data_IF_141850828568
#
_entry.id   IF_141850828568
#
_cell.length_a   1.000
_cell.length_b   1.000
_cell.length_c   1.000
_cell.angle_alpha   90.00
_cell.angle_beta   90.00
_cell.angle_gamma   90.00
#
_symmetry.space_group_name_H-M   'P 1'
#
loop_
_entity.id
_entity.type
_entity.pdbx_description
1 polymer ?
#
# COMPACT_ATOMS: atom_id res chain seq x y z
N UNK A 1 -9.10 12.01 -19.57
CA UNK A 1 -9.67 10.87 -19.13
C UNK A 1 -9.26 10.41 -18.08
N UNK A 2 -9.83 9.96 -16.94
CA UNK A 2 -9.78 8.96 -15.95
C UNK A 2 -10.21 7.72 -15.43
N UNK A 3 -8.75 6.98 -15.41
CA UNK A 3 -9.20 5.29 -15.13
C UNK A 3 -8.81 5.23 -13.94
N UNK A 4 -10.05 4.02 -13.43
CA UNK A 4 -10.30 3.71 -12.49
C UNK A 4 -10.24 2.22 -12.38
N UNK A 5 -9.13 1.76 -11.00
CA UNK A 5 -8.84 0.35 -10.67
C UNK A 5 -9.24 0.06 -9.67
N UNK A 6 -9.68 -1.51 -9.73
CA UNK A 6 -10.05 -1.20 -8.12
C UNK A 6 -9.87 -2.99 -7.78
N UNK A 7 -8.89 -3.61 -6.76
CA UNK A 7 -8.53 -4.81 -6.41
C UNK A 7 -7.76 -4.89 -4.91
N UNK A 8 -6.75 -5.54 -4.31
CA UNK A 8 -5.92 -5.42 -3.29
C UNK A 8 -5.36 -4.60 -3.57
N UNK A 9 -4.54 -3.99 -1.95
CA UNK A 9 -4.00 -2.67 -2.29
C UNK A 9 -2.55 -2.85 -2.82
N UNK A 10 -1.86 -4.36 -2.51
CA UNK A 10 -0.97 -4.30 -3.31
C UNK A 10 -0.19 -4.96 -5.16
N UNK A 11 -1.76 -5.04 -5.91
CA UNK A 11 -2.06 -5.24 -6.42
C UNK A 11 -2.03 -3.56 -7.47
N UNK A 12 -3.20 -2.66 -7.03
CA UNK A 12 -3.63 -1.59 -7.09
C UNK A 12 -2.58 -0.79 -7.29
N UNK A 13 -1.71 -0.86 -6.13
CA UNK A 13 -0.36 0.10 -5.99
C UNK A 13 0.75 -0.15 -6.98
N UNK A 14 0.88 -1.76 -7.36
CA UNK A 14 1.65 -2.07 -8.48
C UNK A 14 1.42 -1.30 -10.04
N UNK A 15 -0.15 -1.58 -10.29
CA UNK A 15 -0.49 -0.95 -11.55
C UNK A 15 -0.55 0.42 -11.61
N UNK A 16 -1.05 1.02 -10.67
CA UNK A 16 -0.91 2.42 -10.52
C UNK A 16 0.39 2.91 -11.19
N UNK A 17 1.56 2.33 -10.76
CA UNK A 17 2.86 3.07 -10.43
C UNK A 17 3.28 2.82 -11.96
N UNK A 18 3.27 1.11 -12.35
CA UNK A 18 3.49 1.07 -13.93
C UNK A 18 2.75 2.07 -14.84
N UNK A 19 1.89 2.29 -14.89
CA UNK A 19 0.77 2.96 -15.35
C UNK A 19 1.32 4.47 -15.36
N UNK A 20 1.59 4.93 -14.45
CA UNK A 20 2.05 6.48 -14.18
C UNK A 20 3.35 6.59 -14.82
N UNK A 21 4.18 5.59 -14.84
CA UNK A 21 5.35 5.98 -15.50
C UNK A 21 5.34 6.16 -17.33
N UNK A 22 4.55 5.09 -17.42
CA UNK A 22 4.09 5.12 -18.71
C UNK A 22 3.10 6.45 -19.07
N UNK A 23 2.47 6.93 -18.65
CA UNK A 23 1.97 7.95 -18.59
C UNK A 23 2.76 9.67 -18.93
N UNK A 24 3.83 9.25 -17.48
CA UNK A 24 4.89 9.93 -17.66
C UNK A 24 5.17 10.11 -18.95
N UNK A 25 5.85 9.06 -19.43
CA UNK A 25 7.01 8.95 -20.59
C UNK A 25 6.07 9.83 -21.82
N UNK A 26 4.85 9.51 -21.81
CA UNK A 26 3.98 9.89 -22.84
C UNK A 26 3.53 11.46 -22.42
N UNK A 27 4.46 12.11 -21.93
CA UNK A 27 3.21 13.67 -21.23
C UNK A 27 2.17 13.71 -20.89
N UNK A 28 1.39 12.76 -20.72
CA UNK A 28 0.34 13.01 -20.40
C UNK A 28 -0.57 12.38 -18.75
N UNK A 29 0.17 12.53 -17.98
CA UNK A 29 0.29 11.79 -16.63
C UNK A 29 -0.59 13.49 -15.98
N UNK A 30 -1.43 13.65 -15.98
CA UNK A 30 -1.88 14.75 -14.18
C UNK A 30 -1.93 14.72 -13.24
N UNK A 31 -2.36 13.46 -12.77
CA UNK A 31 -2.50 13.06 -11.43
C UNK A 31 -2.24 11.43 -11.13
N UNK A 32 -1.96 10.78 -10.28
CA UNK A 32 -2.51 9.34 -9.68
C UNK A 32 -3.02 9.54 -8.34
N UNK A 33 -4.05 8.78 -7.75
CA UNK A 33 -4.12 8.41 -6.04
C UNK A 33 -4.55 6.77 -5.80
N UNK A 34 -3.71 6.24 -4.90
CA UNK A 34 -4.41 4.99 -4.14
C UNK A 34 -5.51 5.28 -3.24
N UNK A 35 -6.18 4.65 -3.17
CA UNK A 35 -7.00 4.92 -2.15
C UNK A 35 -7.12 3.27 -1.65
N UNK A 36 -6.63 2.97 -0.32
CA UNK A 36 -7.11 1.70 0.33
C UNK A 36 -7.99 0.95 0.69
N UNK A 37 -8.80 1.94 1.52
CA UNK A 37 -10.24 2.37 1.87
C UNK A 37 -11.55 3.13 1.53
N UNK A 38 -12.12 2.61 0.13
CA UNK A 38 -12.80 3.42 -0.41
C UNK A 38 -14.14 3.38 0.85
N UNK A 39 -14.88 4.55 0.81
CA UNK A 39 -15.94 4.82 1.59
C UNK A 39 -16.51 4.14 0.78
N UNK A 40 -18.00 4.06 1.33
CA UNK A 40 -19.05 3.42 0.58
C UNK A 40 -19.47 4.26 -0.91
N UNK A 41 -19.89 3.77 -1.77
CA UNK A 41 -20.85 4.68 -3.12
C UNK A 41 -19.23 5.16 -4.06
N UNK A 42 -17.91 4.93 -3.69
CA UNK A 42 -16.86 5.76 -4.51
C UNK A 42 -16.44 4.48 -5.48
N UNK A 43 -17.06 3.15 -5.75
CA UNK A 43 -16.85 2.22 -6.16
C UNK A 43 -17.79 2.21 -7.34
N UNK A 44 -17.11 2.09 -8.74
CA UNK A 44 -18.04 1.98 -9.86
C UNK A 44 -18.58 0.87 -10.05
N UNK A 45 -19.71 1.09 -10.27
CA UNK A 45 -20.80 -0.52 -10.18
C UNK A 45 -20.64 -1.17 -11.18
N UNK A 46 -19.52 -1.27 -12.39
CA UNK A 46 -19.04 -2.01 -12.82
C UNK A 46 -17.31 -2.01 -12.97
N UNK A 47 -16.25 -2.49 -12.67
CA UNK A 47 -15.49 -2.51 -13.45
C UNK A 47 -15.30 -3.47 -14.85
N UNK A 48 -15.78 -2.80 -16.12
CA UNK A 48 -15.60 -3.71 -17.12
C UNK A 48 -13.76 -4.32 -17.27
N UNK A 49 -14.11 -5.37 -17.32
CA UNK A 49 -12.36 -6.57 -17.50
C UNK A 49 -12.06 -5.74 -18.63
N UNK A 50 -11.03 -5.00 -18.58
CA UNK A 50 -9.92 -5.07 -19.76
C UNK A 50 -10.50 -6.45 -20.68
N UNK A 51 -10.93 -6.29 -21.83
CA UNK A 51 -10.67 -7.31 -23.14
C UNK A 51 -9.01 -7.97 -22.96
N UNK A 52 -8.85 -9.53 -23.02
CA UNK A 52 -7.24 -9.58 -22.91
C UNK A 52 -7.05 -8.93 -24.22
N UNK A 53 -5.95 -8.44 -24.18
CA UNK A 53 -4.62 -7.66 -25.33
C UNK A 53 -4.44 -8.99 -25.65
N UNK A 54 -3.58 -9.03 -27.26
CA UNK A 54 -3.11 -10.45 -27.65
C UNK A 54 -2.05 -10.86 -27.10
N UNK A 55 -1.42 -12.16 -26.45
CA UNK A 55 -0.66 -12.47 -26.07
C UNK A 55 0.51 -12.46 -25.87
N UNK A 56 1.47 -11.66 -25.74
CA UNK A 56 2.67 -10.71 -24.92
C UNK A 56 2.93 -12.36 -25.01
N UNK A 57 3.69 -13.21 -25.36
CA UNK A 57 4.36 -14.24 -24.50
C UNK A 57 5.16 -13.67 -23.32
N UNK A 58 4.88 -13.96 -22.30
CA UNK A 58 5.40 -14.07 -21.30
C UNK A 58 6.27 -15.11 -20.97
N UNK A 59 7.60 -14.77 -21.17
CA UNK A 59 8.90 -15.65 -21.23
C UNK A 59 9.16 -15.56 -19.78
N UNK A 60 8.36 -16.54 -18.73
CA UNK A 60 8.91 -16.96 -18.00
C UNK A 60 10.27 -16.86 -17.18
N UNK A 61 11.24 -15.51 -17.68
CA UNK A 61 12.05 -15.87 -16.77
C UNK A 61 11.88 -15.44 -15.31
N UNK A 62 12.37 -16.94 -14.58
CA UNK A 62 12.53 -17.04 -13.15
C UNK A 62 13.77 -16.19 -12.64
N UNK A 63 13.54 -14.89 -12.55
CA UNK A 63 13.95 -13.96 -11.77
C UNK A 63 14.00 -14.30 -10.58
N UNK A 64 15.25 -15.30 -10.11
CA UNK A 64 15.79 -15.69 -8.58
C UNK A 64 15.18 -14.53 -7.45
N UNK A 65 13.99 -14.56 -6.58
CA UNK A 65 14.01 -14.34 -5.09
C UNK A 65 15.50 -14.24 -4.90
N UNK A 66 16.32 -12.84 -4.98
CA UNK A 66 17.65 -12.85 -4.35
C UNK A 66 17.02 -12.01 -2.62
N UNK A 67 16.54 -12.54 -1.86
CA UNK A 67 16.18 -11.91 -0.63
C UNK A 67 17.65 -11.48 0.26
N UNK A 68 16.97 -9.86 0.47
CA UNK A 68 17.80 -8.68 0.66
C UNK A 68 17.14 -7.41 1.22
N UNK A 69 18.16 -6.97 2.29
CA UNK A 69 18.54 -7.46 3.88
C UNK A 69 17.23 -7.70 4.60
N UNK A 70 17.14 -8.44 5.49
CA UNK A 70 16.75 -8.31 6.64
C UNK A 70 16.88 -6.93 6.85
N UNK A 71 15.65 -5.84 6.85
CA UNK A 71 15.52 -5.00 7.79
C UNK A 71 15.25 -5.17 9.32
N UNK A 72 16.13 -5.79 10.06
CA UNK A 72 16.12 -5.54 11.64
C UNK A 72 15.41 -4.56 11.78
N UNK A 73 14.30 -4.70 11.35
CA UNK A 73 12.72 -3.39 11.78
C UNK A 73 13.36 -3.86 13.61
N UNK A 74 13.91 -3.27 14.75
CA UNK A 74 13.65 -3.17 15.83
C UNK A 74 12.32 -3.58 16.02
N UNK A 75 11.48 -4.74 16.48
CA UNK A 75 10.18 -5.06 16.54
C UNK A 75 9.73 -3.66 17.19
N UNK A 76 9.15 -3.04 17.03
CA UNK A 76 8.43 -1.20 17.37
C UNK A 76 7.45 -2.56 18.12
N UNK A 77 6.63 -2.49 19.79
CA UNK A 77 5.85 -3.24 20.19
C UNK A 77 4.89 -2.30 20.44
N UNK A 78 5.12 -0.54 20.21
CA UNK A 78 4.10 -0.34 20.96
C UNK A 78 3.91 1.08 19.43
N UNK A 79 2.69 1.23 18.79
CA UNK A 79 2.39 2.04 17.71
C UNK A 79 1.74 3.17 17.99
N UNK A 80 2.04 3.86 19.33
CA UNK A 80 1.91 4.89 20.26
C UNK A 80 3.23 6.22 20.13
N UNK A 81 3.77 5.42 20.71
CA UNK A 81 5.24 5.92 21.09
C UNK A 81 6.16 5.59 20.00
N UNK A 82 6.51 4.16 19.88
CA UNK A 82 7.16 4.00 18.66
C UNK A 82 8.55 3.50 19.97
N UNK A 83 8.73 3.43 20.98
CA UNK A 83 9.93 2.70 21.54
C UNK A 83 9.65 0.69 21.65
N UNK A 84 11.01 0.65 21.28
CA UNK A 84 11.13 -1.00 21.23
C UNK A 84 11.41 -1.43 22.79
N UNK A 85 11.30 -0.39 23.30
CA UNK A 85 11.36 -0.97 25.19
C UNK A 85 9.56 -0.80 25.86
N UNK A 86 8.75 -0.54 25.24
CA UNK A 86 7.82 -0.24 25.48
C UNK A 86 6.82 -1.45 25.73
N UNK A 87 6.17 -2.16 26.99
CA UNK A 87 5.62 -3.20 26.92
C UNK A 87 4.64 -3.64 26.63
N UNK A 88 3.51 -1.93 25.95
CA UNK A 88 2.52 -1.90 25.44
C UNK A 88 2.50 -2.75 23.96
N UNK A 89 1.22 -3.43 23.84
CA UNK A 89 0.94 -4.45 22.54
C UNK A 89 -0.17 -3.60 21.61
N UNK A 90 -0.51 -4.00 20.34
CA UNK A 90 -1.55 -3.45 19.63
C UNK A 90 -2.56 -4.34 20.68
N UNK A 91 -3.58 -3.08 20.51
CA UNK A 91 -4.61 -3.98 21.34
C UNK A 91 -4.84 -3.13 23.06
N UNK A 92 -3.80 -3.66 23.33
CA UNK A 92 -3.74 -3.22 24.80
C UNK A 92 -4.10 -1.87 25.38
N UNK A 93 -4.77 -1.25 26.25
CA UNK A 93 -4.97 0.37 26.87
C UNK A 93 -3.98 0.98 26.43
N UNK A 94 -4.30 2.28 26.54
CA UNK A 94 -3.11 3.20 26.18
C UNK A 94 -2.45 3.59 27.61
N UNK A 95 -2.92 3.27 28.70
CA UNK A 95 -2.18 3.41 30.39
C UNK A 95 -1.03 2.24 30.21
N UNK A 96 -1.15 1.74 29.33
CA UNK A 96 0.31 0.73 29.40
C UNK A 96 1.10 1.25 28.73
N UNK A 97 1.04 2.08 27.98
CA UNK A 97 2.28 3.01 27.58
C UNK A 97 2.87 3.58 28.32
N UNK A 98 4.34 3.27 28.31
CA UNK A 98 5.42 3.93 29.40
C UNK A 98 5.62 5.62 29.60
N UNK A 99 4.77 6.04 27.90
CA UNK A 99 4.93 6.99 27.72
C UNK A 99 3.27 7.94 27.70
N UNK A 100 2.58 7.37 28.67
CA UNK A 100 0.41 7.78 28.56
C UNK A 100 0.90 9.03 28.80
N UNK A 101 1.16 9.88 29.32
CA UNK A 101 1.26 11.24 29.86
C UNK A 101 1.88 12.04 28.95
N UNK A 102 2.57 11.72 28.18
CA UNK A 102 3.23 12.52 27.27
C UNK A 102 3.32 12.79 25.63
N UNK A 103 2.01 12.17 25.70
CA UNK A 103 1.42 12.10 23.83
C UNK A 103 -0.09 11.94 24.06
N UNK A 104 -1.01 13.05 24.56
CA UNK A 104 -2.34 13.55 24.08
C UNK A 104 -3.27 13.03 25.02
N UNK A 105 -3.15 14.04 26.37
CA UNK A 105 -4.00 13.76 26.89
C UNK A 105 -5.54 15.07 26.59
N UNK A 106 -6.27 14.60 26.23
CA UNK A 106 -7.53 14.86 25.64
C UNK A 106 -8.86 14.30 26.35
#
# INVERSE_FOLDING_TARGET
MVVKIAGDVASVQAAVMTGAELAERQQGLVAQKVIARPGEGLLPARVQAPSPAPDVAVTEENTALTDAPSHSTERVTCNLCLDPHCPRQKGDPRSQCLHAGKRGDA
#
